data_IF_647074232501
#
_entry.id   IF_647074232501
#
_cell.length_a   1.000
_cell.length_b   1.000
_cell.length_c   1.000
_cell.angle_alpha   90.00
_cell.angle_beta   90.00
_cell.angle_gamma   90.00
#
_symmetry.space_group_name_H-M   'P 1'
#
loop_
_entity.id
_entity.type
_entity.pdbx_description
1 polymer ?
#
# COMPACT_ATOMS: atom_id res chain seq x y z
N UNK A 1 8.72 26.66 -8.45
CA UNK A 1 7.68 27.92 -8.90
C UNK A 1 8.31 28.63 -9.65
N UNK A 2 9.92 29.16 -9.43
CA UNK A 2 11.06 30.31 -9.96
C UNK A 2 11.21 29.43 -11.53
N UNK A 3 11.38 28.66 -12.17
CA UNK A 3 11.23 28.14 -13.10
C UNK A 3 9.79 28.28 -14.18
N UNK A 4 8.92 28.06 -13.54
CA UNK A 4 8.15 28.93 -14.22
C UNK A 4 7.50 30.78 -13.33
N UNK A 5 8.07 31.44 -13.16
CA UNK A 5 8.10 32.70 -13.40
C UNK A 5 7.45 33.35 -12.22
N UNK A 6 7.26 32.56 -11.32
CA UNK A 6 6.73 32.76 -9.97
C UNK A 6 7.72 32.94 -8.97
N UNK A 7 7.36 34.55 -8.31
CA UNK A 7 8.24 35.00 -6.91
C UNK A 7 7.95 33.96 -5.58
N UNK A 8 6.89 33.64 -5.56
CA UNK A 8 6.77 32.39 -4.28
C UNK A 8 6.07 31.02 -5.11
N UNK A 9 6.24 30.52 -3.54
CA UNK A 9 5.06 29.34 -3.46
C UNK A 9 3.66 29.64 -3.68
N UNK A 10 3.09 30.80 -2.58
CA UNK A 10 2.10 31.03 -2.68
C UNK A 10 1.41 32.32 -3.39
N UNK A 11 2.11 32.49 -4.32
CA UNK A 11 1.92 33.24 -5.66
C UNK A 11 1.70 32.32 -6.67
N UNK A 12 1.91 31.15 -6.76
CA UNK A 12 1.97 29.81 -7.27
C UNK A 12 0.51 29.42 -6.91
N UNK A 13 0.53 28.93 -6.13
CA UNK A 13 -0.33 28.33 -5.20
C UNK A 13 -1.77 29.37 -5.26
N UNK A 14 -1.97 30.81 -5.18
CA UNK A 14 -2.84 31.47 -5.11
C UNK A 14 -3.53 31.85 -6.69
N UNK A 15 -2.61 31.20 -7.77
CA UNK A 15 -3.18 31.44 -9.14
C UNK A 15 -3.63 30.07 -10.23
N UNK A 16 -3.22 28.79 -9.13
CA UNK A 16 -3.86 27.49 -9.46
C UNK A 16 -4.68 26.79 -8.62
N UNK A 17 -4.54 27.18 -7.15
CA UNK A 17 -5.34 26.26 -6.82
C UNK A 17 -6.86 27.26 -5.67
N UNK A 18 -7.66 26.58 -5.46
CA UNK A 18 -8.88 27.48 -4.90
C UNK A 18 -8.54 26.92 -3.49
N UNK A 19 -8.44 27.73 -3.10
CA UNK A 19 -8.01 27.83 -1.73
C UNK A 19 -9.41 28.66 -0.26
N UNK A 20 -9.51 27.96 0.68
CA UNK A 20 -10.26 28.21 1.62
C UNK A 20 -9.95 28.19 3.01
N UNK A 21 -10.03 29.07 3.70
CA UNK A 21 -9.51 29.64 4.90
C UNK A 21 -10.77 28.66 6.10
N UNK A 22 -10.41 28.03 6.22
CA UNK A 22 -11.27 27.36 7.67
C UNK A 22 -10.09 27.37 9.08
N UNK A 23 -11.53 27.47 9.82
CA UNK A 23 -11.27 27.28 11.86
C UNK A 23 -11.76 25.99 12.25
N UNK A 24 -10.39 25.99 13.07
CA UNK A 24 -11.15 24.80 13.86
C UNK A 24 -10.54 24.99 15.11
N UNK A 25 -11.37 25.58 16.17
CA UNK A 25 -11.41 26.20 17.45
C UNK A 25 -10.39 27.33 17.18
N UNK A 26 -8.89 27.49 17.85
CA UNK A 26 -8.37 28.65 17.68
C UNK A 26 -7.15 28.26 16.68
N UNK A 27 -7.24 27.58 15.81
CA UNK A 27 -6.43 27.07 14.89
C UNK A 27 -7.13 27.89 13.35
N UNK A 28 -6.10 28.62 12.45
CA UNK A 28 -7.09 28.72 11.57
C UNK A 28 -5.72 27.84 10.46
N UNK A 29 -6.68 26.94 9.18
CA UNK A 29 -5.71 26.43 8.30
C UNK A 29 -5.74 26.70 6.64
N UNK A 30 -5.06 27.04 5.61
CA UNK A 30 -6.01 26.83 4.30
C UNK A 30 -5.94 25.24 3.83
N UNK A 31 -7.37 25.12 3.36
CA UNK A 31 -7.59 24.04 2.82
C UNK A 31 -7.87 24.05 0.81
N UNK A 32 -6.99 23.16 0.38
CA UNK A 32 -7.38 23.59 -1.01
C UNK A 32 -8.21 22.73 -1.44
N UNK A 33 -9.79 22.97 -1.80
CA UNK A 33 -10.68 22.65 -1.84
C UNK A 33 -10.72 22.44 -3.90
N UNK A 34 -9.47 22.97 -4.99
CA UNK A 34 -9.54 22.40 -5.92
C UNK A 34 -8.66 22.89 -6.53
N UNK A 35 -8.03 22.68 -8.07
CA UNK A 35 -7.59 23.65 -9.33
C UNK A 35 -8.01 24.29 -9.76
N UNK A 36 -7.39 25.22 -10.63
CA UNK A 36 -7.84 26.12 -11.81
C UNK A 36 -6.94 26.61 -12.77
N UNK A 37 -7.54 26.67 -13.73
CA UNK A 37 -6.40 27.02 -15.02
C UNK A 37 -5.26 26.49 -15.02
N UNK A 38 -5.33 25.11 -15.52
CA UNK A 38 -4.57 23.90 -15.12
C UNK A 38 -3.97 23.98 -16.91
N UNK A 39 -4.94 24.08 -18.08
CA UNK A 39 -4.34 24.66 -19.30
C UNK A 39 -3.27 25.76 -19.48
N UNK A 40 -3.27 26.83 -18.54
CA UNK A 40 -2.33 27.82 -18.61
C UNK A 40 -1.06 27.46 -17.69
N UNK A 41 -1.49 26.26 -16.87
CA UNK A 41 -0.25 25.47 -16.07
C UNK A 41 0.66 24.91 -17.18
N UNK A 42 0.02 23.88 -17.80
CA UNK A 42 0.15 22.69 -18.55
C UNK A 42 1.03 23.39 -19.82
N UNK A 43 0.73 24.73 -20.42
CA UNK A 43 1.40 25.53 -21.49
C UNK A 43 2.49 25.71 -20.70
N UNK A 44 2.97 25.98 -19.78
CA UNK A 44 3.62 27.05 -19.09
C UNK A 44 4.86 25.71 -18.83
N UNK A 45 4.64 24.59 -18.40
CA UNK A 45 5.26 23.21 -18.41
C UNK A 45 6.01 22.63 -18.76
N UNK A 46 5.03 22.72 -20.40
CA UNK A 46 5.61 22.02 -21.42
C UNK A 46 6.78 22.75 -22.17
N UNK A 47 6.79 24.45 -21.93
CA UNK A 47 7.93 25.36 -22.64
C UNK A 47 9.40 24.41 -21.64
N UNK A 48 9.25 23.80 -20.66
CA UNK A 48 9.83 23.64 -19.72
C UNK A 48 10.21 22.14 -19.25
N UNK A 49 9.11 21.68 -20.23
CA UNK A 49 9.23 19.89 -19.94
C UNK A 49 9.09 19.18 -20.32
N UNK A 50 9.67 18.13 -20.62
CA UNK A 50 9.28 16.91 -21.65
C UNK A 50 8.73 15.59 -21.42
N UNK A 51 7.48 15.44 -22.04
CA UNK A 51 6.71 14.43 -21.50
C UNK A 51 5.74 13.81 -22.60
N UNK A 52 6.67 12.37 -22.20
CA UNK A 52 6.36 11.27 -23.36
C UNK A 52 5.33 10.27 -22.40
N UNK A 53 4.52 10.10 -23.11
CA UNK A 53 3.36 8.76 -22.27
C UNK A 53 3.66 7.42 -23.06
N UNK A 54 3.67 6.72 -22.39
CA UNK A 54 3.77 4.95 -22.68
C UNK A 54 2.29 4.79 -23.60
N UNK A 55 2.05 5.24 -23.87
CA UNK A 55 0.87 4.90 -24.90
C UNK A 55 1.14 5.51 -26.21
N UNK A 56 1.87 6.52 -26.17
CA UNK A 56 2.42 7.54 -27.54
C UNK A 56 3.88 6.75 -27.96
N UNK A 57 4.34 5.74 -27.49
CA UNK A 57 5.83 5.76 -27.58
C UNK A 57 6.17 3.97 -27.66
N UNK A 58 5.09 3.38 -26.76
CA UNK A 58 4.95 1.72 -26.41
C UNK A 58 4.23 0.72 -26.90
N UNK A 59 4.03 0.41 -28.09
CA UNK A 59 3.36 -0.65 -28.28
C UNK A 59 2.91 -1.72 -27.58
N UNK A 60 2.51 -1.40 -26.03
CA UNK A 60 2.08 -2.43 -25.35
C UNK A 60 0.61 -3.28 -24.64
N UNK A 61 0.72 -4.40 -24.80
CA UNK A 61 -0.74 -5.19 -24.94
C UNK A 61 -1.54 -4.47 -23.56
N UNK A 62 -2.56 -4.27 -23.55
CA UNK A 62 -3.50 -3.94 -22.66
C UNK A 62 -3.65 -4.79 -21.20
N UNK A 63 -3.34 -4.22 -19.67
CA UNK A 63 -3.03 -4.28 -18.77
C UNK A 63 -4.41 -5.33 -17.99
N UNK A 64 -4.02 -6.32 -17.95
CA UNK A 64 -5.17 -7.47 -17.25
C UNK A 64 -4.79 -7.69 -15.83
N UNK A 65 -5.90 -7.16 -15.30
CA UNK A 65 -6.13 -7.80 -13.89
C UNK A 65 -6.93 -8.57 -12.81
N UNK A 66 -6.52 -9.80 -12.64
CA UNK A 66 -6.72 -11.01 -11.74
C UNK A 66 -6.85 -10.97 -10.63
N UNK A 67 -7.79 -11.37 -9.69
CA UNK A 67 -7.96 -11.63 -8.47
C UNK A 67 -7.82 -13.32 -8.22
N UNK A 68 -7.27 -13.72 -7.62
CA UNK A 68 -6.98 -15.26 -7.24
C UNK A 68 -7.22 -14.77 -5.40
N UNK A 69 -8.46 -15.94 -5.13
CA UNK A 69 -9.28 -16.16 -3.60
C UNK A 69 -8.43 -17.00 -3.06
N UNK A 70 -7.67 -16.91 -2.05
CA UNK A 70 -6.84 -17.74 -1.29
C UNK A 70 -8.04 -18.08 0.42
N UNK A 71 -8.16 -19.44 0.48
CA UNK A 71 -9.07 -19.84 1.66
C UNK A 71 -8.07 -19.87 2.64
N UNK A 72 -8.53 -19.34 3.74
CA UNK A 72 -7.89 -19.31 5.00
C UNK A 72 -7.65 -20.99 5.73
N UNK A 73 -6.64 -21.43 6.33
CA UNK A 73 -6.46 -22.58 6.90
C UNK A 73 -7.56 -22.66 8.36
N UNK A 74 -8.25 -23.81 8.54
CA UNK A 74 -8.70 -23.60 9.46
C UNK A 74 -8.31 -22.57 11.01
N UNK A 75 -7.02 -23.15 11.36
CA UNK A 75 -5.97 -22.40 12.22
C UNK A 75 -6.34 -20.86 11.89
N UNK A 76 -6.04 -20.63 11.02
CA UNK A 76 -6.12 -18.73 10.54
C UNK A 76 -7.45 -18.43 10.79
N UNK A 77 -8.52 -19.63 10.34
CA UNK A 77 -9.96 -19.07 10.38
C UNK A 77 -10.27 -18.92 12.08
N UNK A 78 -9.96 -19.86 12.44
CA UNK A 78 -10.27 -19.57 13.66
C UNK A 78 -9.42 -18.06 14.63
N UNK A 79 -7.97 -18.06 14.76
CA UNK A 79 -7.55 -17.08 15.28
C UNK A 79 -8.39 -15.57 14.14
N UNK A 80 -8.52 -15.29 13.43
CA UNK A 80 -9.17 -14.47 12.75
C UNK A 80 -10.56 -14.45 13.55
N UNK A 81 -11.26 -15.33 13.91
CA UNK A 81 -12.83 -14.84 14.59
C UNK A 81 -12.63 -14.46 16.17
N UNK A 82 -11.13 -14.66 16.67
CA UNK A 82 -11.02 -14.95 18.17
C UNK A 82 -10.92 -13.16 18.15
N UNK A 83 -9.85 -12.89 17.23
CA UNK A 83 -9.04 -11.80 17.42
C UNK A 83 -10.12 -10.95 16.66
N UNK A 84 -11.17 -10.67 15.70
CA UNK A 84 -12.26 -10.24 15.56
C UNK A 84 -13.13 -9.89 16.45
N UNK A 85 -13.79 -10.92 17.19
CA UNK A 85 -14.58 -11.11 18.28
C UNK A 85 -14.01 -10.04 19.76
N UNK A 86 -12.81 -10.22 19.97
CA UNK A 86 -12.23 -9.37 20.67
C UNK A 86 -11.96 -7.72 20.67
N UNK A 87 -11.78 -7.67 19.51
CA UNK A 87 -11.81 -6.35 18.95
C UNK A 87 -13.00 -6.14 18.89
N UNK A 88 -14.09 -5.89 18.96
CA UNK A 88 -15.84 -5.97 18.71
C UNK A 88 -15.60 -5.58 20.71
N UNK A 89 -15.75 -6.72 21.03
CA UNK A 89 -15.94 -6.41 22.25
C UNK A 89 -15.27 -5.00 23.12
N UNK A 90 -13.70 -4.77 22.64
CA UNK A 90 -13.27 -3.46 22.85
C UNK A 90 -13.89 -2.51 22.86
N UNK A 91 -14.35 -2.55 21.07
CA UNK A 91 -15.01 -0.90 21.07
C UNK A 91 -16.39 -0.90 21.40
N UNK A 92 -16.87 -2.23 21.91
CA UNK A 92 -18.36 -1.79 22.43
C UNK A 92 -18.32 -1.34 24.47
N UNK A 93 -16.88 -1.42 24.68
CA UNK A 93 -16.87 -1.27 25.88
C UNK A 93 -15.98 -0.06 25.95
N UNK A 94 -15.59 0.74 24.94
CA UNK A 94 -15.60 2.09 24.91
C UNK A 94 -13.60 2.07 25.08
N UNK A 95 -12.95 0.94 24.99
CA UNK A 95 -11.43 0.61 25.53
C UNK A 95 -10.64 1.15 24.40
N UNK A 96 -11.24 0.85 23.14
CA UNK A 96 -10.48 1.54 21.88
C UNK A 96 -11.16 2.70 21.39
N UNK A 97 -10.92 3.66 22.41
CA UNK A 97 -11.40 4.85 21.92
C UNK A 97 -10.29 5.59 21.11
N UNK A 98 -9.45 4.99 20.92
CA UNK A 98 -8.39 6.00 19.67
C UNK A 98 -8.17 5.33 18.45
N UNK A 99 -8.06 5.88 17.33
CA UNK A 99 -7.47 5.70 15.75
C UNK A 99 -6.68 4.78 15.95
N UNK A 100 -5.59 5.12 16.93
CA UNK A 100 -4.30 4.08 16.87
C UNK A 100 -4.49 2.65 17.44
N UNK A 101 -5.97 2.16 18.40
CA UNK A 101 -5.77 1.09 18.88
C UNK A 101 -6.48 0.00 17.79
N UNK A 102 -7.36 1.02 16.59
CA UNK A 102 -8.34 0.22 15.57
C UNK A 102 -7.46 -0.14 14.29
N UNK A 103 -6.59 0.99 14.19
CA UNK A 103 -5.54 0.63 13.09
C UNK A 103 -4.16 -0.77 13.66
N UNK A 104 -4.42 -0.85 14.84
CA UNK A 104 -3.33 -2.08 15.26
C UNK A 104 -4.04 -3.63 15.45
N UNK A 105 -5.44 -3.30 15.71
CA UNK A 105 -6.49 -4.57 15.26
C UNK A 105 -6.57 -4.91 13.85
N UNK A 106 -6.53 -3.96 12.94
CA UNK A 106 -6.86 -4.07 11.99
C UNK A 106 -5.39 -4.83 11.05
N UNK A 107 -4.17 -4.28 11.66
CA UNK A 107 -2.63 -4.99 11.28
C UNK A 107 -2.86 -6.10 12.07
N UNK A 108 -3.35 -6.52 12.91
CA UNK A 108 -3.39 -7.82 13.32
C UNK A 108 -4.33 -8.77 12.59
N UNK A 109 -4.90 -8.23 12.19
CA UNK A 109 -6.07 -9.09 11.45
C UNK A 109 -5.33 -9.74 10.24
N UNK A 110 -4.80 -8.81 9.23
CA UNK A 110 -4.19 -8.61 8.21
C UNK A 110 -2.95 -9.77 8.63
N UNK A 111 -1.99 -9.36 9.41
CA UNK A 111 -0.92 -10.61 9.74
C UNK A 111 -1.61 -11.94 9.90
N UNK A 112 -2.66 -11.86 10.56
CA UNK A 112 -3.26 -13.73 10.74
C UNK A 112 -3.38 -14.06 9.36
N UNK A 113 -3.95 -13.25 8.12
CA UNK A 113 -4.66 -13.80 7.44
C UNK A 113 -2.85 -14.11 6.37
N UNK A 114 -1.81 -13.44 6.48
CA UNK A 114 -0.47 -13.38 6.16
C UNK A 114 -0.04 -14.73 6.46
N UNK A 115 -0.38 -15.27 7.40
CA UNK A 115 0.08 -16.87 8.26
C UNK A 115 1.32 -16.43 9.51
N UNK A 116 0.77 -15.22 10.32
CA UNK A 116 1.67 -14.87 11.07
C UNK A 116 0.66 -13.94 12.32
N UNK A 117 0.83 -14.15 13.57
CA UNK A 117 0.37 -13.58 14.76
C UNK A 117 1.50 -13.31 15.62
N UNK A 118 1.38 -11.37 16.00
CA UNK A 118 2.41 -10.90 16.87
C UNK A 118 1.88 -11.03 18.34
N UNK A 119 2.30 -11.12 19.02
CA UNK A 119 1.72 -10.67 20.37
C UNK A 119 1.59 -9.87 20.95
N UNK A 120 1.49 -9.57 22.26
CA UNK A 120 1.65 -7.80 22.56
C UNK A 120 3.02 -7.70 23.02
N UNK A 121 3.98 -8.85 23.51
CA UNK A 121 5.57 -8.48 23.32
C UNK A 121 6.30 -8.68 22.43
N UNK A 122 5.38 -8.45 21.17
CA UNK A 122 5.85 -8.58 19.53
C UNK A 122 6.69 -9.84 19.27
N UNK A 123 6.20 -10.83 19.63
CA UNK A 123 6.70 -12.23 19.47
C UNK A 123 5.99 -12.41 18.05
N UNK A 124 6.33 -13.41 17.06
CA UNK A 124 5.76 -13.51 15.89
C UNK A 124 5.82 -15.11 15.73
N UNK A 125 4.60 -15.60 16.32
CA UNK A 125 3.98 -16.78 15.86
C UNK A 125 3.55 -17.06 14.41
N UNK A 126 4.15 -18.29 13.90
CA UNK A 126 3.95 -18.48 12.17
C UNK A 126 3.00 -19.52 12.40
N UNK A 127 1.66 -19.34 11.66
CA UNK A 127 0.37 -19.58 11.34
C UNK A 127 0.76 -20.37 10.05
N UNK A 128 0.11 -21.67 10.08
CA UNK A 128 -0.09 -22.57 8.50
C UNK A 128 -0.74 -21.52 7.64
N UNK A 129 -0.42 -21.81 6.62
CA UNK A 129 -1.25 -21.03 5.62
C UNK A 129 -0.84 -21.39 3.90
N UNK A 130 -2.15 -20.99 3.18
CA UNK A 130 -2.45 -21.68 1.76
C UNK A 130 -1.39 -20.68 0.97
N UNK A 131 -1.48 -19.24 1.45
CA UNK A 131 -1.20 -18.66 0.73
C UNK A 131 0.27 -18.62 -0.45
N UNK A 132 0.96 -18.82 0.75
CA UNK A 132 2.51 -19.47 -0.18
C UNK A 132 2.42 -20.29 -1.24
N UNK A 133 1.88 -21.66 -0.73
CA UNK A 133 1.59 -22.34 -2.00
C UNK A 133 0.87 -21.90 -3.27
N UNK A 134 -0.41 -21.30 -2.86
CA UNK A 134 -0.92 -20.43 -4.15
C UNK A 134 -0.14 -19.59 -4.86
N UNK A 135 0.88 -18.95 -4.10
CA UNK A 135 1.71 -18.01 -4.56
C UNK A 135 2.95 -19.02 -5.85
N UNK A 136 3.46 -19.89 -4.67
CA UNK A 136 4.31 -20.47 -6.08
C UNK A 136 3.59 -21.42 -7.31
N UNK A 137 2.06 -21.82 -7.34
CA UNK A 137 1.92 -22.18 -8.10
C UNK A 137 1.44 -21.74 -9.12
N UNK A 138 1.28 -20.00 -8.57
CA UNK A 138 0.96 -18.86 -9.71
C UNK A 138 2.19 -18.55 -10.37
N UNK A 139 3.53 -18.79 -9.57
CA UNK A 139 5.03 -18.48 -10.04
C UNK A 139 5.25 -19.61 -10.99
N UNK A 140 5.07 -20.79 -10.97
CA UNK A 140 5.11 -21.82 -12.25
C UNK A 140 4.11 -21.21 -13.35
N UNK A 141 3.10 -20.96 -13.53
CA UNK A 141 2.20 -20.58 -14.68
C UNK A 141 2.68 -19.79 -15.56
N UNK A 142 3.61 -18.55 -14.67
CA UNK A 142 4.03 -17.49 -15.27
C UNK A 142 5.36 -17.53 -16.22
N UNK A 143 5.39 -17.36 -17.53
CA UNK A 143 6.43 -17.84 -18.83
C UNK A 143 7.06 -16.09 -18.45
N UNK A 144 8.40 -15.93 -17.74
CA UNK A 144 9.16 -14.76 -17.53
C UNK A 144 9.32 -14.16 -16.45
N UNK A 145 9.46 -12.84 -16.46
CA UNK A 145 10.10 -12.42 -14.87
C UNK A 145 8.21 -11.53 -14.05
N UNK A 146 8.86 -11.88 -13.18
CA UNK A 146 7.56 -11.04 -12.42
C UNK A 146 8.32 -10.62 -10.70
N UNK A 147 7.11 -9.44 -10.44
CA UNK A 147 7.64 -8.55 -9.50
C UNK A 147 6.73 -8.98 -8.80
N UNK A 148 6.71 -9.24 -7.07
CA UNK A 148 6.17 -9.72 -6.12
C UNK A 148 6.41 -8.64 -4.87
N UNK A 149 4.55 -7.96 -4.52
CA UNK A 149 5.06 -6.95 -3.61
C UNK A 149 4.38 -7.67 -2.13
N UNK A 150 5.19 -7.35 -1.60
CA UNK A 150 4.49 -7.93 -0.05
C UNK A 150 4.68 -7.32 0.81
N UNK A 151 3.65 -6.99 2.27
CA UNK A 151 4.05 -5.24 2.95
C UNK A 151 4.64 -5.17 4.40
N UNK A 152 4.77 -6.89 4.80
CA UNK A 152 5.79 -6.90 5.88
C UNK A 152 6.81 -7.43 5.51
N UNK A 153 8.17 -7.41 6.03
CA UNK A 153 9.89 -7.75 5.51
C UNK A 153 9.82 -9.20 6.19
N UNK A 154 9.11 -9.72 6.93
CA UNK A 154 9.13 -11.17 7.17
C UNK A 154 8.48 -12.03 6.29
N UNK A 155 7.06 -11.55 5.63
CA UNK A 155 6.78 -11.81 4.22
C UNK A 155 7.73 -12.03 3.07
N UNK A 156 8.63 -11.10 2.98
CA UNK A 156 9.04 -10.84 1.96
C UNK A 156 10.57 -11.86 2.00
N UNK A 157 10.61 -12.35 3.21
CA UNK A 157 11.83 -12.76 3.73
C UNK A 157 11.14 -14.89 3.75
N UNK A 158 10.25 -14.79 4.11
CA UNK A 158 9.84 -16.12 3.79
C UNK A 158 9.17 -16.31 2.37
N UNK A 159 8.76 -15.76 1.67
CA UNK A 159 8.88 -15.96 0.40
C UNK A 159 10.06 -15.76 -0.59
N UNK A 160 10.68 -15.24 -0.35
CA UNK A 160 12.33 -15.21 -0.94
C UNK A 160 12.84 -16.66 -1.07
N UNK A 161 12.54 -16.75 0.28
CA UNK A 161 13.54 -18.45 1.25
C UNK A 161 12.07 -19.50 -0.20
N UNK A 162 10.96 -19.45 0.10
CA UNK A 162 10.26 -20.63 -0.25
C UNK A 162 10.62 -20.74 -2.08
N UNK A 163 10.71 -19.65 -2.95
CA UNK A 163 11.04 -18.75 -4.33
C UNK A 163 12.60 -19.78 -4.51
N UNK A 164 13.72 -19.41 -3.67
CA UNK A 164 14.99 -19.94 -3.67
C UNK A 164 15.03 -21.82 -3.95
N UNK A 165 14.09 -22.07 -3.22
CA UNK A 165 13.81 -23.11 -2.70
C UNK A 165 13.07 -24.13 -3.85
N UNK A 166 12.77 -23.47 -4.49
CA UNK A 166 11.53 -23.66 -5.79
C UNK A 166 12.48 -23.77 -7.03
N UNK A 167 12.95 -22.42 -6.80
CA UNK A 167 13.22 -22.07 -8.76
C UNK A 167 14.67 -22.28 -8.35
N UNK A 168 15.91 -21.27 -7.58
CA UNK A 168 17.36 -21.31 -7.09
C UNK A 168 17.16 -19.89 -6.98
N UNK A 169 18.22 -19.73 -6.20
CA UNK A 169 19.18 -18.85 -5.59
C UNK A 169 19.30 -17.68 -6.59
N UNK A 170 19.56 -18.06 -7.36
CA UNK A 170 19.82 -16.84 -8.25
C UNK A 170 18.69 -16.53 -9.37
N UNK A 171 17.30 -17.20 -9.16
CA UNK A 171 16.18 -16.38 -10.08
C UNK A 171 15.70 -15.49 -9.10
N UNK A 172 16.30 -15.35 -7.73
CA UNK A 172 15.23 -14.44 -6.65
C UNK A 172 16.10 -12.98 -5.73
N UNK A 173 15.47 -12.26 -6.70
CA UNK A 173 16.62 -10.67 -6.11
C UNK A 173 15.79 -10.38 -5.01
N UNK A 174 15.38 -9.42 -3.82
CA UNK A 174 14.77 -8.71 -2.81
C UNK A 174 15.31 -7.68 -2.65
N UNK A 175 14.38 -6.70 -2.64
CA UNK A 175 14.57 -5.11 -2.44
C UNK A 175 13.39 -4.87 -1.15
N UNK A 176 14.30 -4.47 -0.25
CA UNK A 176 12.75 -4.00 1.24
C UNK A 176 14.20 -3.07 1.68
N UNK A 177 13.37 -2.05 2.34
CA UNK A 177 14.13 -1.28 3.77
C UNK A 177 14.71 -2.12 4.55
N UNK A 178 15.95 -1.38 5.54
CA UNK A 178 16.19 -2.13 6.41
C UNK A 178 15.70 -1.70 7.97
#
# INVERSE_FOLDING_TARGET
PKILGFKSYYAFQGRYAVVQRRSMGAHSFNQILGFQRLDELTEKLDSHSFRVRKEDCLDLPDKVYMKREVELTPEQSDAYVQMKNLALARLENGDLSTTQNVLTQIMRLQQICLGSLTDDDGTVHPLKSNRKAALLDMCDEIQGKAIIWATWTQDIRAIAEALRDRFSVQAVATLHGE
#
